data_IF_439858931613
#
_entry.id   IF_439858931613
#
_cell.length_a   1.000
_cell.length_b   1.000
_cell.length_c   1.000
_cell.angle_alpha   90.00
_cell.angle_beta   90.00
_cell.angle_gamma   90.00
#
_symmetry.space_group_name_H-M   'P 1'
#
loop_
_entity.id
_entity.type
_entity.pdbx_description
1 polymer ?
#
# COMPACT_ATOMS: atom_id res chain seq x y z
N UNK A 1 -11.08 27.80 8.52
CA UNK A 1 -11.89 26.11 9.26
C UNK A 1 -11.83 25.23 7.30
N UNK A 2 -10.65 24.49 8.16
CA UNK A 2 -10.93 22.87 7.32
C UNK A 2 -12.11 22.48 6.46
N UNK A 3 -11.89 22.16 5.13
CA UNK A 3 -12.90 22.54 4.44
C UNK A 3 -13.10 21.15 4.00
N UNK A 4 -12.58 19.91 3.98
CA UNK A 4 -12.84 18.33 4.64
C UNK A 4 -11.48 17.52 4.71
N UNK A 5 -11.51 16.11 4.30
CA UNK A 5 -10.65 15.63 4.89
C UNK A 5 -9.95 14.81 4.23
N UNK A 6 -8.58 14.42 4.47
CA UNK A 6 -7.86 12.94 3.62
C UNK A 6 -7.28 12.15 4.60
N UNK A 7 -6.39 11.09 3.69
CA UNK A 7 -6.09 9.80 4.19
C UNK A 7 -4.97 9.57 3.82
N UNK A 8 -3.96 8.94 3.81
CA UNK A 8 -3.71 7.60 3.29
C UNK A 8 -3.71 6.81 3.68
N UNK A 9 -4.18 5.52 2.75
CA UNK A 9 -4.06 4.05 3.27
C UNK A 9 -3.36 3.24 2.53
N UNK A 10 -2.16 2.80 3.48
CA UNK A 10 -1.11 2.33 3.19
C UNK A 10 -1.08 0.62 3.29
N UNK A 11 -1.07 -0.17 2.25
CA UNK A 11 -1.28 -1.63 2.21
C UNK A 11 0.07 -2.20 2.47
N UNK A 12 -0.16 -2.86 3.50
CA UNK A 12 1.59 -3.78 3.90
C UNK A 12 1.22 -5.01 3.77
N UNK A 13 1.98 -5.74 2.70
CA UNK A 13 1.22 -7.44 2.82
C UNK A 13 2.55 -8.00 2.41
N UNK A 14 3.42 -9.09 2.82
CA UNK A 14 4.60 -10.05 2.18
C UNK A 14 3.39 -11.64 2.49
N UNK A 15 3.50 -12.62 1.73
CA UNK A 15 3.21 -13.27 1.88
C UNK A 15 4.13 -14.19 2.90
N UNK A 16 3.46 -15.34 2.97
CA UNK A 16 4.81 -16.50 4.17
C UNK A 16 5.96 -16.70 3.84
N UNK A 17 6.78 -15.93 3.76
CA UNK A 17 8.08 -16.21 3.11
C UNK A 17 8.98 -16.87 4.26
N UNK A 18 9.27 -16.74 5.50
CA UNK A 18 10.03 -17.36 6.41
C UNK A 18 10.30 -18.86 6.18
N UNK A 19 11.54 -19.00 5.64
CA UNK A 19 12.35 -20.07 5.65
C UNK A 19 11.68 -21.24 3.95
N UNK A 20 11.37 -20.01 3.70
CA UNK A 20 10.87 -20.50 2.48
C UNK A 20 11.63 -20.50 1.04
N UNK A 21 13.12 -20.02 1.38
CA UNK A 21 14.03 -19.61 0.31
C UNK A 21 14.84 -18.06 0.59
N UNK A 22 15.95 -18.35 0.81
CA UNK A 22 17.17 -17.29 0.87
C UNK A 22 16.85 -15.73 -0.39
N UNK A 23 17.51 -16.60 -1.73
CA UNK A 23 17.51 -16.42 -3.04
C UNK A 23 16.76 -16.73 -3.78
N UNK A 24 16.26 -16.94 -5.44
CA UNK A 24 15.91 -14.98 -5.16
C UNK A 24 14.16 -14.88 -4.66
N UNK A 25 13.77 -15.59 -4.41
CA UNK A 25 12.38 -15.21 -3.90
C UNK A 25 12.20 -16.23 -2.10
N UNK A 26 11.38 -15.69 -1.05
CA UNK A 26 11.57 -16.56 0.26
C UNK A 26 12.21 -14.97 0.93
N UNK A 27 12.67 -15.60 1.74
CA UNK A 27 13.25 -13.60 2.93
C UNK A 27 13.74 -12.80 2.75
N UNK A 28 14.11 -13.20 1.27
CA UNK A 28 14.86 -11.71 0.73
C UNK A 28 13.91 -10.67 0.40
N UNK A 29 12.66 -10.93 0.06
CA UNK A 29 11.50 -9.98 -0.35
C UNK A 29 11.36 -9.16 0.75
N UNK A 30 11.17 -9.76 2.19
CA UNK A 30 11.51 -9.02 3.66
C UNK A 30 11.75 -8.13 3.55
N UNK A 31 13.05 -9.05 3.07
CA UNK A 31 14.55 -7.34 3.62
C UNK A 31 14.66 -6.94 2.99
N UNK A 32 14.56 -6.57 1.39
CA UNK A 32 14.11 -5.60 0.42
C UNK A 32 12.99 -4.72 1.13
N UNK A 33 12.07 -5.25 1.29
CA UNK A 33 11.04 -4.41 2.09
C UNK A 33 11.20 -3.67 3.22
N UNK A 34 11.94 -4.62 4.25
CA UNK A 34 12.37 -3.99 5.57
C UNK A 34 13.12 -2.60 5.32
N UNK A 35 14.06 -2.75 4.46
CA UNK A 35 15.42 -1.82 4.04
C UNK A 35 15.09 -0.92 3.43
N UNK A 36 14.37 -1.15 2.34
CA UNK A 36 13.61 0.33 1.56
C UNK A 36 12.49 0.58 1.61
N UNK A 37 11.57 -0.10 2.34
CA UNK A 37 10.27 0.36 2.50
C UNK A 37 9.90 0.95 3.86
N UNK A 38 10.22 -0.12 5.07
CA UNK A 38 9.22 0.11 6.85
C UNK A 38 10.07 0.77 7.32
N UNK A 39 11.65 0.34 7.27
CA UNK A 39 12.51 1.65 8.10
C UNK A 39 12.33 2.38 7.88
N UNK A 40 12.47 3.20 6.01
CA UNK A 40 12.47 4.58 6.01
C UNK A 40 11.56 5.22 6.21
N UNK A 41 10.01 4.35 6.18
CA UNK A 41 8.95 5.38 6.53
C UNK A 41 9.11 5.48 7.89
N UNK A 42 9.12 4.26 8.65
CA UNK A 42 9.59 5.11 9.83
C UNK A 42 10.40 5.59 10.52
N UNK A 43 11.08 6.06 9.88
CA UNK A 43 12.25 7.08 9.61
C UNK A 43 11.62 8.21 9.44
N UNK A 44 10.55 8.35 8.34
CA UNK A 44 10.11 9.64 7.89
C UNK A 44 9.42 10.10 8.82
N UNK A 45 8.68 9.19 9.09
CA UNK A 45 7.19 9.55 10.19
C UNK A 45 7.84 9.83 11.81
N UNK A 46 8.72 9.25 12.26
CA UNK A 46 9.40 9.76 13.40
C UNK A 46 9.86 11.07 13.27
N UNK A 47 10.88 11.64 12.21
CA UNK A 47 11.27 12.72 11.61
C UNK A 47 10.20 13.77 12.12
N UNK A 48 9.19 13.59 11.46
CA UNK A 48 8.26 14.80 11.42
C UNK A 48 7.59 14.61 12.88
N UNK A 49 7.85 13.71 13.37
CA UNK A 49 6.52 13.49 15.19
C UNK A 49 7.70 14.51 15.60
N UNK A 50 9.22 14.25 15.64
CA UNK A 50 10.31 14.85 16.24
C UNK A 50 10.76 16.39 15.91
N UNK A 51 9.94 16.56 14.62
CA UNK A 51 9.50 18.27 14.63
C UNK A 51 8.18 18.45 15.15
N UNK A 52 7.25 17.77 15.71
CA UNK A 52 6.30 18.08 16.36
C UNK A 52 5.61 18.59 14.96
N UNK A 53 5.26 18.06 13.51
CA UNK A 53 4.19 17.64 12.70
C UNK A 53 3.06 16.91 12.90
N UNK A 54 1.80 17.43 13.01
CA UNK A 54 0.41 16.83 13.39
C UNK A 54 0.13 16.31 12.22
N UNK A 55 1.10 15.07 12.18
CA UNK A 55 -0.01 14.36 10.76
C UNK A 55 -0.68 13.25 10.92
N UNK A 56 -1.96 12.72 10.12
CA UNK A 56 -2.40 11.75 10.25
C UNK A 56 -2.32 10.94 8.75
N UNK A 57 -2.15 9.68 9.45
CA UNK A 57 -2.74 8.64 8.48
C UNK A 57 -3.34 7.11 8.59
N UNK A 58 -3.42 6.55 7.12
CA UNK A 58 -3.79 4.97 7.81
C UNK A 58 -2.80 3.75 7.56
N UNK A 59 -2.23 2.97 7.63
CA UNK A 59 -1.99 1.99 7.29
C UNK A 59 -1.87 0.37 7.83
N UNK A 60 -2.45 -0.02 6.51
CA UNK A 60 -2.50 -1.64 6.97
C UNK A 60 -1.63 -2.52 7.00
N UNK A 61 -1.22 -3.12 8.24
CA UNK A 61 0.01 -4.34 8.52
C UNK A 61 -0.81 -5.89 8.38
N UNK A 62 -0.38 -6.20 7.33
CA UNK A 62 -1.25 -7.63 7.25
C UNK A 62 -0.62 -8.66 8.21
N UNK A 63 -1.57 -9.15 8.99
CA UNK A 63 -1.50 -10.52 10.11
C UNK A 63 -0.05 -10.99 10.23
N UNK A 64 -0.07 -12.38 8.64
CA UNK A 64 1.12 -12.93 8.70
C UNK A 64 2.69 -12.11 8.32
N UNK A 65 1.96 -10.74 7.71
CA UNK A 65 3.31 -10.01 7.49
C UNK A 65 3.99 -9.88 9.08
N UNK A 66 2.90 -9.36 10.08
CA UNK A 66 3.37 -8.95 11.65
C UNK A 66 3.93 -9.50 11.91
N UNK A 67 3.35 -11.20 12.20
CA UNK A 67 4.13 -11.87 12.43
C UNK A 67 5.55 -13.05 12.20
N UNK A 68 5.74 -11.90 10.73
CA UNK A 68 7.34 -12.51 10.35
C UNK A 68 8.36 -11.24 10.40
N UNK A 69 7.78 -9.67 10.82
CA UNK A 69 8.73 -8.87 11.19
C UNK A 69 8.88 -8.88 12.66
N UNK A 70 7.83 -9.36 13.52
CA UNK A 70 8.45 -9.82 14.90
C UNK A 70 9.06 -10.75 14.91
N UNK A 71 9.63 -11.54 14.44
CA UNK A 71 9.75 -13.16 14.47
C UNK A 71 11.63 -12.89 14.55
N UNK A 72 12.17 -13.19 15.61
CA UNK A 72 13.32 -13.49 15.74
C UNK A 72 14.82 -13.45 14.79
N UNK A 73 14.65 -14.64 14.02
CA UNK A 73 15.39 -15.36 13.18
C UNK A 73 14.80 -14.42 11.77
N UNK A 74 13.85 -14.00 11.47
CA UNK A 74 13.83 -12.68 10.37
C UNK A 74 14.62 -11.55 10.36
N UNK A 75 14.62 -11.02 11.32
CA UNK A 75 15.41 -9.82 12.31
C UNK A 75 16.99 -10.08 12.15
N UNK A 76 17.05 -11.34 12.72
CA UNK A 76 18.58 -11.80 12.52
C UNK A 76 19.00 -11.86 11.10
N UNK A 77 18.48 -12.60 10.17
CA UNK A 77 18.51 -12.33 9.04
C UNK A 77 18.67 -10.95 8.33
N UNK A 78 17.90 -10.43 8.55
CA UNK A 78 17.75 -8.96 7.98
C UNK A 78 19.36 -8.31 8.52
N UNK A 79 19.29 -8.29 9.37
CA UNK A 79 21.26 -7.78 9.84
C UNK A 79 22.21 -8.78 8.66
N UNK A 80 21.50 -9.63 8.32
CA UNK A 80 22.73 -10.84 7.56
C UNK A 80 22.76 -9.52 6.60
N UNK A 81 21.50 -9.78 6.12
CA UNK A 81 21.43 -8.98 4.20
C UNK A 81 21.49 -7.54 4.74
N UNK A 82 21.70 -6.49 5.18
CA UNK A 82 21.92 -5.20 4.98
C UNK A 82 24.00 -5.44 5.11
N UNK A 83 24.32 -6.33 6.20
CA UNK A 83 25.84 -6.12 6.46
C UNK A 83 26.05 -6.83 4.78
N UNK A 84 25.50 -8.10 4.21
CA UNK A 84 25.32 -7.85 3.07
C UNK A 84 25.93 -6.84 1.70
N UNK A 85 24.68 -6.20 2.10
CA UNK A 85 24.33 -4.93 0.83
C UNK A 85 25.59 -3.90 0.93
N UNK A 86 25.94 -3.43 2.72
CA UNK A 86 27.06 -2.79 2.85
C UNK A 86 28.48 -2.88 2.20
N UNK A 87 28.69 -4.60 2.88
CA UNK A 87 30.04 -5.14 1.92
C UNK A 87 30.10 -4.91 0.34
N UNK A 88 28.56 -5.51 -0.51
CA UNK A 88 28.74 -4.88 -1.35
C UNK A 88 29.10 -3.74 -2.02
N UNK A 89 28.17 -2.91 -1.66
CA UNK A 89 28.47 -1.12 -1.76
C UNK A 89 29.87 -1.46 -1.58
N UNK A 90 30.62 -1.48 -0.75
CA UNK A 90 32.10 -1.29 -0.16
C UNK A 90 32.87 -1.83 -1.77
N UNK A 91 32.59 -3.25 -1.59
CA UNK A 91 33.45 -3.58 -3.09
C UNK A 91 33.03 -2.77 -4.92
N UNK A 92 32.20 -2.35 -4.64
CA UNK A 92 31.98 -1.30 -5.45
C UNK A 92 32.19 -0.09 -5.76
N UNK A 93 32.86 0.49 -5.05
CA UNK A 93 33.60 1.41 -4.71
C UNK A 93 35.10 1.29 -4.88
N UNK A 94 36.02 0.21 -4.67
CA UNK A 94 37.22 -0.58 -5.12
C UNK A 94 36.80 -0.19 -6.54
N UNK A 95 36.56 -1.48 -6.90
CA UNK A 95 36.09 -1.36 -8.31
C UNK A 95 36.08 -0.49 -9.32
N UNK A 96 35.27 0.38 -8.71
CA UNK A 96 33.99 1.74 -9.87
C UNK A 96 35.79 2.84 -9.73
N UNK A 97 36.55 2.84 -8.20
CA UNK A 97 37.92 3.33 -8.13
C UNK A 97 39.02 2.85 -9.09
N UNK A 98 39.13 1.82 -9.29
CA UNK A 98 40.32 1.16 -10.17
C UNK A 98 39.83 1.48 -11.56
N UNK A 99 38.61 0.99 -12.07
CA UNK A 99 38.17 1.75 -13.54
C UNK A 99 37.55 3.36 -14.13
N UNK A 100 38.19 3.68 -12.83
CA UNK A 100 37.89 5.34 -13.00
C UNK A 100 36.41 6.09 -13.02
N UNK A 101 35.87 5.07 -12.75
CA UNK A 101 34.28 5.85 -12.86
C UNK A 101 33.85 6.79 -11.68
N UNK A 102 34.17 8.30 -11.59
CA UNK A 102 34.24 8.56 -10.30
C UNK A 102 32.57 8.93 -10.01
N UNK A 103 31.65 8.89 -10.91
CA UNK A 103 30.06 8.51 -10.60
C UNK A 103 29.70 7.55 -9.79
N UNK A 104 29.84 6.33 -10.49
CA UNK A 104 29.71 5.15 -10.02
C UNK A 104 30.09 4.79 -9.03
N UNK A 105 31.33 5.54 -8.48
CA UNK A 105 32.49 5.50 -7.17
C UNK A 105 31.29 6.09 -6.23
N UNK A 106 31.17 7.51 -6.58
CA UNK A 106 29.95 8.33 -5.77
C UNK A 106 29.01 7.37 -5.16
N UNK A 107 28.32 6.93 -6.38
CA UNK A 107 26.88 6.03 -6.08
C UNK A 107 27.29 5.20 -5.14
N UNK A 108 28.19 4.18 -5.51
CA UNK A 108 28.10 3.18 -4.19
C UNK A 108 28.68 3.80 -2.72
N UNK A 109 29.70 4.71 -2.47
CA UNK A 109 29.48 5.13 -1.24
C UNK A 109 28.11 6.16 -0.64
N UNK A 110 27.61 6.09 -1.87
CA UNK A 110 26.06 6.81 -0.95
C UNK A 110 25.25 5.54 -0.67
N UNK A 111 25.15 4.24 -1.31
CA UNK A 111 24.75 3.78 -0.84
C UNK A 111 25.34 3.10 0.49
N UNK A 112 26.59 2.52 0.71
CA UNK A 112 27.08 2.34 1.62
C UNK A 112 26.89 2.82 2.48
N UNK A 113 26.43 4.03 2.77
CA UNK A 113 26.24 5.17 3.65
C UNK A 113 24.51 5.29 4.12
N UNK A 114 23.98 4.76 3.30
CA UNK A 114 22.70 4.82 2.97
C UNK A 114 21.96 3.45 3.99
N UNK A 115 22.72 2.87 3.30
CA UNK A 115 22.04 1.17 4.32
C UNK A 115 22.94 1.19 5.30
N UNK A 116 23.75 1.60 5.72
CA UNK A 116 24.26 1.63 7.56
C UNK A 116 23.59 2.70 7.82
N UNK A 117 22.73 3.55 7.56
CA UNK A 117 21.89 4.55 7.96
C UNK A 117 20.46 3.81 8.41
N UNK A 118 20.47 2.90 7.72
CA UNK A 118 18.97 1.68 7.48
C UNK A 118 19.09 1.08 8.76
N UNK A 119 20.80 0.26 8.81
CA UNK A 119 21.24 -0.83 10.14
C UNK A 119 21.13 0.08 11.05
N UNK A 120 21.70 1.22 11.13
CA UNK A 120 21.99 2.10 12.42
C UNK A 120 20.98 2.47 12.88
N UNK A 121 19.63 3.20 12.28
CA UNK A 121 18.06 3.27 12.81
C UNK A 121 17.55 2.25 13.49
N UNK A 122 17.47 1.22 12.56
CA UNK A 122 16.89 0.05 13.06
C UNK A 122 17.20 -0.14 14.38
N UNK A 123 18.65 -0.47 14.19
CA UNK A 123 19.35 -1.33 15.75
C UNK A 123 19.27 0.31 17.11
N UNK A 124 19.36 1.35 16.58
CA UNK A 124 19.48 2.24 17.70
C UNK A 124 18.54 3.21 17.86
N UNK A 125 17.15 3.71 16.94
CA UNK A 125 16.14 4.33 16.99
C UNK A 125 15.35 3.62 17.41
N UNK A 126 15.19 2.18 16.90
CA UNK A 126 13.78 1.48 16.86
C UNK A 126 13.96 0.13 17.21
N UNK A 127 15.21 -0.09 18.03
CA UNK A 127 16.11 -1.46 18.98
C UNK A 127 15.46 -2.68 18.55
N UNK A 128 15.61 -2.77 17.08
CA UNK A 128 15.46 -3.88 16.30
C UNK A 128 13.66 -4.11 16.36
N UNK A 129 12.96 -3.53 16.53
CA UNK A 129 11.37 -3.70 16.76
C UNK A 129 10.78 -2.73 15.68
N UNK A 130 10.55 -3.02 14.63
CA UNK A 130 10.07 -2.43 13.31
C UNK A 130 8.18 -2.04 13.82
N UNK A 131 7.88 -3.46 14.50
CA UNK A 131 6.15 -3.43 14.75
C UNK A 131 5.90 -2.83 15.64
N UNK A 132 7.08 -2.48 17.12
CA UNK A 132 6.86 -1.57 18.28
C UNK A 132 7.22 -0.04 17.59
N UNK A 133 7.97 0.01 16.62
CA UNK A 133 7.79 1.56 15.95
C UNK A 133 6.41 1.94 15.59
N UNK A 134 5.67 1.50 14.84
CA UNK A 134 4.44 1.29 14.26
C UNK A 134 3.71 1.57 15.55
N UNK A 135 3.58 0.67 16.12
CA UNK A 135 2.95 0.54 17.77
C UNK A 135 2.62 1.66 18.27
N UNK A 136 4.01 2.42 18.16
CA UNK A 136 3.89 3.66 19.07
C UNK A 136 3.10 5.28 18.18
N UNK A 137 3.52 4.89 16.99
CA UNK A 137 2.62 6.15 16.42
C UNK A 137 1.33 5.87 16.38
N UNK A 138 0.88 4.87 16.63
CA UNK A 138 -0.51 4.60 16.41
C UNK A 138 -0.90 4.67 18.19
N UNK A 139 0.34 4.40 19.00
CA UNK A 139 -0.52 4.77 20.50
C UNK A 139 -0.60 6.21 20.85
N UNK A 140 0.41 6.63 20.21
CA UNK A 140 0.26 8.59 20.20
C UNK A 140 -0.76 8.72 19.08
N UNK A 141 -1.20 8.61 18.47
CA UNK A 141 -2.42 8.88 17.65
C UNK A 141 -1.89 9.37 16.22
N UNK A 142 -0.33 9.71 15.58
CA UNK A 142 -0.45 9.98 14.58
C UNK A 142 -0.66 8.71 13.14
N UNK A 143 -1.10 7.32 13.90
CA UNK A 143 -1.58 6.54 12.82
C UNK A 143 -2.65 6.01 13.58
N UNK A 144 -3.32 5.47 12.36
CA UNK A 144 -4.29 3.92 12.82
C UNK A 144 -3.62 3.23 12.04
N UNK A 145 -3.26 1.88 12.80
CA UNK A 145 -3.08 0.30 11.93
C UNK A 145 -4.37 0.06 11.72
N UNK A 146 -4.87 -0.57 10.32
CA UNK A 146 -5.53 -1.82 9.80
C UNK A 146 -4.76 -3.27 10.35
N UNK A 147 -6.10 -4.11 10.24
CA UNK A 147 -5.46 -5.50 10.58
C UNK A 147 -6.18 -5.90 8.84
N UNK A 148 -5.94 -7.31 9.25
CA UNK A 148 -6.76 -7.88 7.84
C UNK A 148 -6.98 -9.46 8.21
N UNK A 149 -6.85 -10.08 6.72
CA UNK A 149 -7.61 -11.79 6.62
C UNK A 149 -6.18 -12.17 7.41
N UNK A 150 -5.97 -13.32 8.36
CA UNK A 150 -4.55 -13.72 8.94
C UNK A 150 -3.66 -13.70 7.55
N UNK A 151 -4.22 -14.55 6.52
CA UNK A 151 -3.28 -15.01 5.55
C UNK A 151 -3.51 -13.83 4.19
N UNK A 152 -3.89 -12.87 4.13
CA UNK A 152 -4.46 -12.13 3.32
C UNK A 152 -5.26 -13.28 2.19
N UNK A 153 -5.99 -14.06 2.49
CA UNK A 153 -7.01 -15.09 1.75
C UNK A 153 -7.82 -14.00 1.36
N UNK A 154 -8.22 -14.49 -0.50
CA UNK A 154 -9.13 -14.10 -0.95
C UNK A 154 -10.44 -14.49 -0.29
N UNK A 155 -11.24 -13.47 0.55
CA UNK A 155 -12.17 -13.94 1.66
C UNK A 155 -13.69 -14.37 0.21
N UNK A 156 -13.68 -13.42 -0.91
CA UNK A 156 -14.81 -14.16 -1.03
C UNK A 156 -15.10 -15.12 -2.30
N UNK A 157 -14.50 -15.61 -2.38
CA UNK A 157 -13.95 -17.05 -3.07
C UNK A 157 -13.51 -18.30 -2.00
N UNK A 158 -13.29 -18.03 -0.40
CA UNK A 158 -13.47 -19.08 0.06
C UNK A 158 -14.82 -20.02 -0.05
N UNK A 159 -14.90 -21.33 -0.05
CA UNK A 159 -16.10 -22.10 0.26
C UNK A 159 -16.74 -21.74 1.27
N UNK A 160 -15.91 -21.96 2.36
CA UNK A 160 -16.73 -22.07 3.68
C UNK A 160 -16.37 -20.76 4.60
N UNK A 161 -17.95 -20.33 5.23
CA UNK A 161 -17.52 -19.75 5.71
C UNK A 161 -17.10 -19.57 7.59
N UNK A 162 -16.78 -20.87 7.60
CA UNK A 162 -15.75 -20.87 8.21
C UNK A 162 -14.23 -20.65 8.11
N UNK A 163 -14.01 -20.87 7.11
CA UNK A 163 -12.76 -20.47 6.81
C UNK A 163 -12.72 -18.80 6.41
N UNK A 164 -13.79 -18.32 6.29
CA UNK A 164 -14.05 -16.77 6.29
C UNK A 164 -13.66 -16.17 7.67
N UNK A 165 -14.56 -17.02 8.50
CA UNK A 165 -14.66 -16.71 9.86
C UNK A 165 -13.34 -16.68 10.58
N UNK A 166 -13.05 -17.96 10.01
CA UNK A 166 -11.34 -18.31 10.97
C UNK A 166 -9.98 -17.36 10.77
N UNK A 167 -9.66 -16.81 9.04
CA UNK A 167 -9.19 -15.77 8.59
C UNK A 167 -9.40 -14.56 9.49
N UNK A 168 -10.72 -13.96 9.72
CA UNK A 168 -10.60 -12.76 10.32
C UNK A 168 -10.37 -12.53 11.88
N UNK A 169 -10.88 -13.66 12.22
CA UNK A 169 -10.70 -13.64 13.75
C UNK A 169 -9.14 -14.35 14.32
N UNK A 170 -8.67 -15.32 13.22
CA UNK A 170 -6.63 -14.99 13.69
C UNK A 170 -6.38 -13.94 13.24
N UNK A 171 -6.94 -13.00 12.55
CA UNK A 171 -6.13 -11.49 12.00
C UNK A 171 -6.58 -10.47 13.41
N UNK A 172 -7.57 -10.55 13.69
CA UNK A 172 -8.02 -9.91 14.83
C UNK A 172 -7.29 -10.07 16.13
N UNK A 173 -6.81 -11.36 16.52
CA UNK A 173 -5.99 -11.72 17.46
C UNK A 173 -4.69 -11.74 17.54
N UNK A 174 -4.18 -11.93 16.10
CA UNK A 174 -2.34 -11.84 16.00
C UNK A 174 -2.67 -9.92 16.46
N UNK A 175 -3.38 -8.90 15.46
CA UNK A 175 -3.40 -7.43 16.10
C UNK A 175 -3.75 -7.19 17.52
N UNK A 176 -4.53 -7.91 18.36
CA UNK A 176 -4.24 -7.74 19.15
C UNK A 176 -3.34 -7.69 20.27
N UNK A 177 -2.65 -8.89 20.16
CA UNK A 177 -1.26 -9.88 20.73
C UNK A 177 -0.18 -8.15 20.31
N UNK A 178 -0.02 -8.00 19.08
CA UNK A 178 0.92 -6.54 18.46
C UNK A 178 0.53 -5.38 19.08
N UNK A 179 -0.34 -4.99 19.01
CA UNK A 179 -1.34 -3.78 19.19
C UNK A 179 -1.85 -3.25 20.52
N UNK A 180 -2.28 -4.27 20.98
CA UNK A 180 -2.24 -4.19 22.52
C UNK A 180 -4.05 -3.75 22.61
N UNK A 181 -4.61 -3.62 21.55
CA UNK A 181 -5.87 -2.96 21.26
C UNK A 181 -6.91 -3.54 20.28
N UNK A 182 -7.95 -3.77 20.35
CA UNK A 182 -8.74 -3.95 18.73
C UNK A 182 -8.47 -3.33 17.77
N UNK A 183 -8.55 -3.89 16.70
CA UNK A 183 -8.71 -3.03 15.09
C UNK A 183 -10.11 -2.43 14.92
N UNK A 184 -10.32 -1.04 14.28
CA UNK A 184 -11.38 -0.39 14.32
C UNK A 184 -11.81 -0.99 12.85
N UNK A 185 -11.05 -0.64 12.05
CA UNK A 185 -10.96 -1.01 10.95
C UNK A 185 -10.03 -1.94 9.77
N UNK A 186 -10.52 -2.87 8.66
CA UNK A 186 -10.36 -3.70 7.83
C UNK A 186 -9.74 -3.10 6.51
N UNK A 187 -8.59 -3.81 6.43
CA UNK A 187 -8.49 -4.02 4.45
C UNK A 187 -8.61 -5.17 4.16
N UNK A 188 -9.73 -5.10 3.51
CA UNK A 188 -10.29 -6.49 2.89
C UNK A 188 -9.01 -7.12 1.96
N UNK A 189 -8.92 -8.17 1.55
CA UNK A 189 -7.56 -8.45 0.33
C UNK A 189 -8.35 -7.95 -0.60
N UNK A 190 -6.89 -7.32 -1.17
CA UNK A 190 -7.71 -7.35 -2.64
C UNK A 190 -8.51 -6.16 -2.56
N UNK A 191 -8.96 -5.36 -1.41
CA UNK A 191 -10.46 -5.00 -1.43
C UNK A 191 -11.72 -5.70 -2.29
N UNK A 192 -11.72 -6.76 -2.09
CA UNK A 192 -12.71 -7.73 -2.66
C UNK A 192 -13.67 -8.26 -1.68
N UNK A 193 -14.93 -8.16 -2.08
CA UNK A 193 -15.94 -8.06 -1.26
C UNK A 193 -17.11 -9.07 -1.73
N UNK A 194 -18.15 -9.57 -1.67
CA UNK A 194 -19.00 -10.08 -1.93
C UNK A 194 -20.05 -10.29 -1.37
N UNK A 195 -21.52 -9.37 -1.90
CA UNK A 195 -22.73 -9.83 -0.66
C UNK A 195 -23.45 -10.49 -0.32
N UNK A 196 -24.18 -11.07 0.36
CA UNK A 196 -25.48 -12.48 0.75
C UNK A 196 -25.63 -12.59 -0.68
N UNK A 197 -25.36 -13.85 -0.93
CA UNK A 197 -26.73 -14.42 -2.04
C UNK A 197 -27.33 -16.21 -1.55
N UNK A 198 -27.96 -16.88 -2.55
CA UNK A 198 -28.41 -17.64 -2.43
C UNK A 198 -27.76 -19.11 -2.64
N UNK A 199 -27.42 -20.06 -2.50
CA UNK A 199 -26.63 -20.79 -3.05
C UNK A 199 -27.00 -22.51 -2.49
N UNK A 200 -27.03 -23.20 -4.01
CA UNK A 200 -27.81 -24.59 -3.72
C UNK A 200 -27.15 -25.42 -2.99
N UNK A 201 -26.91 -26.39 -1.74
CA UNK A 201 -25.86 -26.92 -1.31
C UNK A 201 -26.89 -28.04 -1.57
N UNK A 202 -25.94 -29.41 -0.68
CA UNK A 202 -26.55 -30.86 -0.24
C UNK A 202 -27.44 -30.82 0.35
N UNK A 203 -27.95 -29.71 1.24
CA UNK A 203 -28.75 -30.02 2.05
C UNK A 203 -29.99 -29.11 1.81
N UNK A 204 -30.40 -28.92 0.65
CA UNK A 204 -31.07 -27.36 0.00
C UNK A 204 -30.45 -26.20 -0.22
N UNK A 205 -31.41 -25.21 -0.38
CA UNK A 205 -31.39 -23.42 -1.15
C UNK A 205 -30.76 -23.15 0.65
N UNK A 206 -29.47 -22.28 0.82
CA UNK A 206 -29.06 -21.46 1.84
C UNK A 206 -28.25 -20.64 1.32
N UNK A 207 -28.24 -19.48 2.10
CA UNK A 207 -27.74 -18.16 2.47
C UNK A 207 -26.49 -18.11 2.69
N UNK A 208 -25.58 -17.83 2.26
CA UNK A 208 -24.19 -17.66 2.40
C UNK A 208 -23.94 -15.53 2.94
N UNK A 209 -23.82 -15.76 3.72
CA UNK A 209 -23.88 -14.35 4.76
C UNK A 209 -22.79 -13.62 3.20
N UNK A 210 -22.93 -12.29 3.51
CA UNK A 210 -21.98 -10.90 2.92
C UNK A 210 -20.79 -11.03 4.01
N UNK A 211 -19.63 -10.59 3.01
CA UNK A 211 -18.44 -9.97 3.90
C UNK A 211 -18.77 -9.16 5.05
N UNK A 212 -19.37 -8.44 4.97
CA UNK A 212 -19.97 -7.22 5.68
C UNK A 212 -20.47 -8.01 6.73
N UNK A 213 -21.25 -8.94 6.79
CA UNK A 213 -22.20 -8.92 7.94
C UNK A 213 -21.12 -9.99 8.96
N UNK A 214 -19.67 -10.85 8.45
CA UNK A 214 -18.96 -11.04 9.03
C UNK A 214 -18.00 -10.07 9.64
N UNK A 215 -17.84 -9.18 9.27
CA UNK A 215 -17.00 -7.79 9.72
C UNK A 215 -17.35 -7.00 10.74
N UNK A 216 -19.34 -7.04 11.22
CA UNK A 216 -20.18 -6.74 11.69
C UNK A 216 -19.62 -7.35 13.41
N UNK A 217 -20.10 -9.23 13.26
CA UNK A 217 -19.46 -9.91 14.33
C UNK A 217 -18.38 -9.68 14.76
N UNK A 218 -17.34 -8.97 14.30
CA UNK A 218 -15.79 -8.78 14.58
C UNK A 218 -15.72 -7.34 14.45
N UNK A 219 -16.98 -6.72 15.18
CA UNK A 219 -16.95 -5.21 15.59
C UNK A 219 -15.91 -4.40 14.57
N UNK A 220 -15.34 -5.16 12.97
CA UNK A 220 -14.70 -3.88 12.22
C UNK A 220 -15.95 -3.14 11.53
N UNK A 221 -15.66 -2.11 11.81
CA UNK A 221 -16.71 -0.60 11.58
C UNK A 221 -16.52 -0.13 9.98
N UNK A 222 -15.47 -0.56 9.74
CA UNK A 222 -14.78 -0.01 8.45
C UNK A 222 -14.16 -0.60 7.24
N UNK A 223 -14.44 -0.62 6.16
CA UNK A 223 -13.27 -1.17 5.16
C UNK A 223 -13.57 -0.41 3.78
N UNK A 224 -12.17 -0.72 2.75
CA UNK A 224 -12.44 -0.03 1.48
C UNK A 224 -12.75 -0.86 0.69
N UNK A 225 -12.62 0.17 -0.81
CA UNK A 225 -13.24 -0.43 -1.54
C UNK A 225 -13.06 0.27 -3.04
N UNK A 226 -12.33 -0.04 -4.38
CA UNK A 226 -12.46 0.53 -5.31
C UNK A 226 -13.71 1.49 -5.97
N UNK A 227 -13.29 2.38 -6.95
CA UNK A 227 -14.38 3.79 -7.08
C UNK A 227 -15.30 2.88 -7.89
N UNK A 228 -15.09 2.18 -8.30
CA UNK A 228 -16.48 1.53 -9.40
C UNK A 228 -17.60 0.65 -8.24
N UNK A 229 -17.02 0.52 -7.44
CA UNK A 229 -18.10 -0.44 -6.26
C UNK A 229 -18.85 0.53 -5.71
N UNK A 230 -18.63 2.23 -5.77
CA UNK A 230 -19.60 3.16 -5.49
C UNK A 230 -19.84 3.90 -6.36
N UNK A 231 -18.95 4.17 -7.30
CA UNK A 231 -19.22 5.21 -8.71
C UNK A 231 -20.06 4.68 -9.77
N UNK A 232 -20.25 3.33 -9.41
CA UNK A 232 -21.01 2.55 -10.87
C UNK A 232 -19.43 2.90 -12.13
N UNK A 233 -19.93 2.22 -13.06
CA UNK A 233 -18.87 2.71 -14.59
C UNK A 233 -17.62 1.65 -14.62
N UNK A 234 -17.01 1.96 -15.32
CA UNK A 234 -15.88 0.66 -16.03
C UNK A 234 -14.92 1.12 -14.74
N UNK A 235 -14.25 -0.10 -13.82
CA UNK A 235 -12.79 -0.19 -12.93
C UNK A 235 -12.29 0.34 -14.05
N UNK A 236 -11.26 1.90 -12.93
CA UNK A 236 -10.04 2.23 -12.83
C UNK A 236 -8.78 1.78 -12.28
N UNK A 237 -7.52 2.41 -12.86
CA UNK A 237 -6.60 2.33 -12.16
C UNK A 237 -6.38 0.50 -12.63
N UNK A 238 -5.20 -0.09 -11.49
CA UNK A 238 -5.22 -1.51 -11.42
C UNK A 238 -6.37 -2.18 -11.96
N UNK A 239 -7.50 -1.87 -11.84
CA UNK A 239 -8.46 -2.82 -12.59
C UNK A 239 -8.74 -2.44 -13.87
N UNK A 240 -8.18 -1.71 -14.58
CA UNK A 240 -8.18 -1.68 -15.69
C UNK A 240 -7.54 -2.97 -17.07
N UNK A 241 -6.63 -3.66 -16.30
CA UNK A 241 -5.75 -4.79 -16.28
C UNK A 241 -4.75 -3.90 -17.87
N UNK A 242 -4.37 -2.72 -17.76
CA UNK A 242 -3.58 -2.52 -18.26
C UNK A 242 -1.86 -2.40 -17.59
N UNK A 243 -0.91 -2.33 -17.88
CA UNK A 243 0.50 -2.49 -17.61
C UNK A 243 0.23 -1.05 -17.02
N UNK A 244 0.14 -1.60 -15.69
CA UNK A 244 -0.12 0.04 -14.69
C UNK A 244 1.52 0.01 -13.94
N UNK A 245 2.48 0.78 -14.20
CA UNK A 245 3.52 1.02 -13.60
C UNK A 245 4.57 0.65 -14.27
N UNK A 246 5.71 1.27 -14.75
CA UNK A 246 6.74 0.54 -15.58
C UNK A 246 7.41 -0.58 -15.00
N UNK A 247 6.87 -0.96 -13.63
CA UNK A 247 7.28 -2.57 -13.34
C UNK A 247 6.25 -3.65 -13.30
N UNK A 248 4.87 -3.34 -14.37
CA UNK A 248 4.29 -4.41 -15.09
C UNK A 248 5.20 -5.45 -15.64
N UNK A 249 4.70 -6.81 -15.17
CA UNK A 249 5.39 -8.18 -15.57
C UNK A 249 4.64 -8.09 -17.24
N UNK A 250 5.59 -8.75 -17.98
CA UNK A 250 4.98 -9.30 -19.44
C UNK A 250 3.87 -9.32 -19.92
N UNK A 251 3.10 -8.64 -20.83
CA UNK A 251 1.84 -8.60 -21.23
C UNK A 251 1.13 -9.52 -21.58
N UNK A 252 0.23 -10.72 -20.91
CA UNK A 252 -0.19 -12.12 -21.10
C UNK A 252 -1.24 -11.88 -22.03
N UNK A 253 -1.76 -12.31 -23.33
CA UNK A 253 -2.98 -11.47 -23.84
C UNK A 253 -3.95 -12.63 -23.27
N UNK A 254 -4.41 -12.16 -22.21
CA UNK A 254 -5.77 -12.99 -21.88
C UNK A 254 -6.62 -11.22 -22.30
N UNK A 255 -7.80 -12.37 -23.08
CA UNK A 255 -9.17 -11.54 -22.85
C UNK A 255 -9.85 -11.49 -21.66
N UNK A 256 -9.45 -10.19 -21.11
CA UNK A 256 -10.20 -9.90 -19.80
C UNK A 256 -11.80 -9.94 -19.80
N UNK A 257 -12.58 -10.50 -19.40
CA UNK A 257 -13.40 -9.86 -19.08
C UNK A 257 -14.19 -9.35 -18.84
N UNK A 258 -14.37 -7.71 -19.31
CA UNK A 258 -14.79 -6.99 -18.54
C UNK A 258 -15.92 -6.45 -18.30
N UNK A 259 -16.47 -6.88 -16.56
CA UNK A 259 -17.34 -7.13 -16.12
C UNK A 259 -19.20 -5.89 -17.21
N UNK A 260 -20.39 -6.41 -17.23
CA UNK A 260 -21.23 -5.75 -17.97
C UNK A 260 -21.42 -3.97 -17.50
N UNK A 261 -20.88 -3.57 -18.94
CA UNK A 261 -21.27 -2.19 -17.98
C UNK A 261 -22.51 -1.52 -16.85
N UNK A 262 -22.06 -1.54 -16.19
CA UNK A 262 -22.78 -0.69 -14.76
C UNK A 262 -22.76 0.35 -15.10
N UNK A 263 -23.79 1.35 -15.36
CA UNK A 263 -24.29 2.25 -15.57
C UNK A 263 -23.50 3.24 -14.46
N UNK A 264 -22.89 4.21 -14.23
CA UNK A 264 -22.22 4.86 -13.56
C UNK A 264 -23.21 6.14 -12.54
N UNK A 265 -22.87 5.57 -10.82
CA UNK A 265 -24.11 6.36 -9.84
C UNK A 265 -23.85 7.64 -9.82
N UNK A 266 -24.75 7.93 -9.27
CA UNK A 266 -24.66 9.57 -8.49
C UNK A 266 -24.21 9.65 -7.43
N UNK A 267 -22.98 8.41 -7.03
CA UNK A 267 -23.04 8.62 -5.34
C UNK A 267 -21.36 8.58 -5.88
N UNK A 268 -20.39 9.33 -5.07
CA UNK A 268 -19.29 9.91 -4.66
C UNK A 268 -18.61 9.31 -3.69
N UNK A 269 -17.05 8.70 -4.18
CA UNK A 269 -15.66 8.35 -3.36
C UNK A 269 -15.22 9.33 -2.22
N UNK A 270 -16.11 10.62 -2.11
CA UNK A 270 -15.69 11.56 -1.04
C UNK A 270 -16.21 11.74 -0.11
N UNK A 271 -17.28 10.38 0.27
CA UNK A 271 -18.34 10.34 1.52
C UNK A 271 -18.12 9.00 1.84
N UNK A 272 -18.00 8.44 2.98
CA UNK A 272 -18.17 6.75 3.42
C UNK A 272 -19.98 6.40 3.46
N UNK A 273 -20.13 5.29 2.92
CA UNK A 273 -21.18 4.74 2.77
C UNK A 273 -21.65 3.49 4.09
N UNK A 274 -22.90 3.54 4.52
CA UNK A 274 -23.16 2.29 5.34
C UNK A 274 -23.47 0.78 4.52
N UNK A 275 -23.11 -0.31 4.43
CA UNK A 275 -22.97 -1.23 3.65
C UNK A 275 -23.79 -2.14 4.23
N UNK A 276 -25.67 -2.12 3.68
CA UNK A 276 -27.03 -2.58 3.71
C UNK A 276 -27.43 -2.70 5.13
N UNK A 277 -26.42 -2.37 6.16
CA UNK A 277 -27.22 -2.02 7.56
C UNK A 277 -25.87 -1.30 8.20
N UNK A 278 -26.76 -0.30 8.74
CA UNK A 278 -26.00 0.46 9.77
C UNK A 278 -25.18 0.41 10.71
N UNK A 279 -23.89 -0.71 10.45
CA UNK A 279 -23.12 -1.59 11.50
C UNK A 279 -21.42 -1.80 10.61
N UNK A 280 -21.57 -1.53 9.36
CA UNK A 280 -19.88 -1.63 8.86
C UNK A 280 -20.13 -0.77 7.78
N UNK A 281 -19.19 0.49 8.18
CA UNK A 281 -19.05 1.16 6.39
C UNK A 281 -17.97 0.93 5.64
N UNK A 282 -18.11 1.44 4.04
CA UNK A 282 -16.94 1.19 3.30
C UNK A 282 -16.79 2.70 3.13
N UNK A 283 -15.27 2.74 2.45
CA UNK A 283 -14.70 4.08 2.14
C UNK A 283 -14.12 3.84 0.51
N UNK A 284 -14.48 4.40 -0.27
CA UNK A 284 -14.27 4.48 -2.07
C UNK A 284 -12.33 4.84 -1.92
N UNK A 285 -11.78 4.07 -2.44
CA UNK A 285 -10.35 5.00 -3.16
C UNK A 285 -11.10 5.96 -4.18
N UNK A 286 -10.05 7.16 -4.07
CA UNK A 286 -10.04 8.06 -4.94
C UNK A 286 -9.62 7.89 -5.83
N UNK A 287 -10.03 7.89 -7.52
CA UNK A 287 -9.53 7.38 -8.55
C UNK A 287 -8.52 8.89 -9.36
N UNK A 288 -8.73 9.94 -9.19
CA UNK A 288 -7.54 11.07 -9.06
C UNK A 288 -6.57 11.06 -8.61
N UNK A 289 -6.42 11.05 -7.38
CA UNK A 289 -5.34 10.81 -6.42
C UNK A 289 -4.76 9.98 -6.82
N UNK A 290 -5.17 8.71 -7.01
CA UNK A 290 -4.31 7.18 -7.23
C UNK A 290 -3.96 7.09 -7.96
N UNK A 291 -4.58 7.78 -9.66
CA UNK A 291 -3.41 7.91 -10.83
C UNK A 291 -2.45 8.82 -10.72
N UNK A 292 -2.65 9.61 -10.38
CA UNK A 292 -1.85 11.17 -9.99
C UNK A 292 -0.50 9.63 -9.23
N UNK A 293 -0.09 8.55 -8.79
CA UNK A 293 1.07 8.10 -8.48
C UNK A 293 1.12 6.74 -9.14
N UNK A 294 -0.21 6.00 -9.31
CA UNK A 294 0.09 4.41 -10.29
C UNK A 294 0.09 4.72 -11.84
N UNK A 295 -0.37 5.61 -12.55
CA UNK A 295 -0.16 6.10 -13.84
C UNK A 295 1.00 5.57 -14.44
N UNK A 296 1.10 4.55 -15.41
CA UNK A 296 1.89 4.28 -15.83
C UNK A 296 3.01 5.39 -16.75
N UNK A 297 2.14 6.09 -17.20
CA UNK A 297 2.78 7.45 -18.50
C UNK A 297 2.40 8.64 -17.26
N UNK A 298 2.19 9.17 -16.40
CA UNK A 298 1.74 10.49 -15.91
C UNK A 298 1.77 10.07 -14.60
N UNK A 299 2.32 9.11 -13.84
CA UNK A 299 2.56 9.02 -11.99
C UNK A 299 3.97 9.10 -11.91
N UNK A 300 3.92 9.85 -10.32
CA UNK A 300 5.83 10.72 -10.46
C UNK A 300 6.57 9.52 -10.48
N UNK A 301 6.61 8.16 -10.13
CA UNK A 301 7.68 6.96 -9.89
C UNK A 301 8.18 6.77 -11.16
N UNK A 302 7.22 7.56 -12.49
CA UNK A 302 7.90 7.79 -13.70
C UNK A 302 8.72 8.55 -14.25
N UNK A 303 9.19 9.94 -13.11
CA UNK A 303 10.59 10.43 -13.43
C UNK A 303 11.49 10.22 -13.66
N UNK A 304 12.41 10.43 -14.81
CA UNK A 304 13.57 10.19 -15.63
C UNK A 304 14.73 10.57 -14.47
N UNK A 305 14.00 11.27 -13.28
CA UNK A 305 15.47 11.34 -12.02
C UNK A 305 15.49 10.34 -11.27
N UNK A 306 14.52 9.69 -11.10
CA UNK A 306 14.10 8.86 -10.04
C UNK A 306 14.77 7.59 -10.30
N UNK A 307 15.01 6.47 -8.90
CA UNK A 307 15.90 5.02 -9.48
C UNK A 307 14.95 4.11 -10.31
N UNK A 308 16.00 4.15 -11.18
CA UNK A 308 15.10 2.69 -12.31
C UNK A 308 15.51 1.37 -11.28
N UNK A 309 14.36 0.60 -10.94
CA UNK A 309 14.35 -0.59 -10.00
C UNK A 309 14.68 -1.39 -10.88
N UNK A 310 14.52 -2.03 -12.57
CA UNK A 310 15.02 -3.08 -13.21
C UNK A 310 16.19 -2.92 -13.20
N UNK A 311 17.28 -1.94 -13.32
CA UNK A 311 18.31 -2.45 -13.69
C UNK A 311 19.62 -2.20 -12.76
N UNK A 312 19.72 -3.48 -12.53
CA UNK A 312 21.03 -3.65 -11.51
C UNK A 312 22.01 -3.93 -12.15
N UNK A 313 23.57 -4.20 -11.27
CA UNK A 313 24.56 -4.13 -11.56
C UNK A 313 24.84 -5.25 -11.29
N UNK A 314 25.61 -5.81 -12.70
CA UNK A 314 25.79 -7.38 -12.79
C UNK A 314 26.39 -8.45 -11.85
N UNK A 315 27.11 -7.37 -10.91
CA UNK A 315 28.12 -8.08 -9.90
C UNK A 315 27.40 -7.66 -8.70
N UNK A 316 26.61 -6.99 -7.94
CA UNK A 316 26.75 -6.40 -7.17
C UNK A 316 25.07 -6.49 -6.77
N UNK A 317 24.45 -6.88 -7.92
CA UNK A 317 22.55 -6.12 -8.10
C UNK A 317 22.44 -5.17 -7.29
N UNK A 318 23.49 -3.64 -6.95
CA UNK A 318 22.69 -2.85 -6.69
C UNK A 318 22.01 -1.92 -8.20
N UNK A 319 21.43 -0.94 -7.80
CA UNK A 319 20.51 -0.33 -8.61
C UNK A 319 20.91 1.05 -8.46
N UNK A 320 21.85 1.50 -9.38
CA UNK A 320 22.72 2.93 -9.67
C UNK A 320 22.38 3.50 -10.92
N UNK A 321 21.37 3.32 -11.30
CA UNK A 321 20.93 4.18 -12.83
C UNK A 321 19.47 4.57 -12.27
N UNK A 322 19.25 6.04 -13.52
CA UNK A 322 17.32 6.12 -13.14
C UNK A 322 16.96 5.79 -14.31
N UNK A 323 15.30 6.07 -14.56
CA UNK A 323 14.32 5.79 -15.05
C UNK A 323 15.20 6.62 -16.41
N UNK A 324 15.28 7.79 -16.51
CA UNK A 324 16.02 8.26 -18.03
C UNK A 324 14.93 8.97 -18.91
N UNK A 325 14.53 7.56 -19.17
CA UNK A 325 12.92 7.49 -20.20
C UNK A 325 12.67 6.28 -20.25
N UNK A 326 11.09 6.12 -20.08
CA UNK A 326 10.24 5.20 -19.55
C UNK A 326 10.39 3.78 -21.00
N UNK A 327 11.07 4.43 -22.46
CA UNK A 327 10.76 3.56 -23.43
C UNK A 327 12.03 2.91 -23.84
N UNK A 328 13.12 3.47 -23.06
CA UNK A 328 14.25 3.30 -23.43
C UNK A 328 14.92 2.42 -22.67
N UNK A 329 15.36 1.03 -23.49
CA UNK A 329 16.46 -0.07 -23.30
C UNK A 329 17.32 0.12 -22.03
N UNK A 330 17.16 -1.06 -21.13
CA UNK A 330 17.85 -0.86 -19.90
C UNK A 330 19.47 -0.69 -19.88
N UNK A 331 20.39 -0.79 -21.18
CA UNK A 331 21.60 -0.78 -21.41
C UNK A 331 21.76 1.02 -21.36
N UNK A 332 20.43 1.67 -21.93
CA UNK A 332 21.31 3.29 -22.50
C UNK A 332 20.78 4.43 -20.86
N UNK A 333 19.96 3.10 -19.50
CA UNK A 333 19.66 3.99 -18.68
C UNK A 333 21.30 5.27 -18.03
N UNK A 334 20.84 6.16 -17.60
CA UNK A 334 21.66 6.84 -16.86
C UNK A 334 22.41 7.01 -15.96
N UNK A 335 23.23 7.27 -15.32
CA UNK A 335 23.55 7.06 -13.81
C UNK A 335 22.66 8.04 -13.10
N UNK A 336 22.15 7.66 -11.57
CA UNK A 336 20.99 7.99 -10.97
C UNK A 336 22.17 9.30 -10.41
N UNK A 337 21.45 10.28 -9.93
CA UNK A 337 21.80 11.43 -9.06
C UNK A 337 21.07 11.61 -7.82
N UNK A 338 21.03 11.25 -6.54
CA UNK A 338 20.56 11.74 -5.48
C UNK A 338 20.13 12.99 -5.31
N UNK A 339 20.96 13.81 -5.53
CA UNK A 339 20.39 15.64 -5.69
C UNK A 339 19.16 15.90 -6.07
N UNK A 340 19.61 15.34 -7.79
CA UNK A 340 17.98 15.74 -8.32
C UNK A 340 16.94 15.20 -8.58
N UNK A 341 17.27 13.47 -8.15
CA UNK A 341 16.15 12.73 -7.51
C UNK A 341 15.11 13.78 -6.23
N UNK A 342 15.66 14.33 -5.46
CA UNK A 342 15.52 15.01 -4.45
C UNK A 342 14.53 16.59 -4.33
N UNK A 343 14.76 16.97 -5.46
CA UNK A 343 14.15 17.87 -5.96
C UNK A 343 12.86 18.05 -6.45
N UNK A 344 12.87 17.09 -7.43
CA UNK A 344 12.12 16.45 -8.08
C UNK A 344 10.87 15.84 -6.72
N UNK A 345 11.22 15.04 -5.81
CA UNK A 345 10.53 15.06 -4.35
C UNK A 345 9.81 15.81 -3.84
N UNK A 346 10.45 17.14 -3.91
CA UNK A 346 9.64 18.42 -3.62
C UNK A 346 9.03 19.09 -4.71
N UNK A 347 9.30 18.93 -5.44
CA UNK A 347 7.76 19.46 -6.80
C UNK A 347 6.90 18.14 -7.08
N UNK A 348 6.67 17.32 -6.75
CA UNK A 348 5.94 16.25 -7.10
C UNK A 348 5.15 16.55 -5.60
N UNK A 349 5.57 16.34 -4.12
CA UNK A 349 4.64 16.19 -3.48
C UNK A 349 4.55 17.63 -3.20
N UNK A 350 4.77 19.16 -3.43
CA UNK A 350 3.74 20.46 -3.90
C UNK A 350 3.04 20.19 -4.51
N UNK A 351 3.11 19.39 -5.86
CA UNK A 351 2.01 19.11 -7.17
C UNK A 351 0.76 18.39 -6.08
N UNK A 352 1.32 17.35 -4.99
CA UNK A 352 0.04 16.38 -4.89
C UNK A 352 -0.58 16.90 -4.03
N UNK A 353 0.12 18.08 -3.47
CA UNK A 353 -0.83 18.57 -1.92
C UNK A 353 -1.71 19.72 -2.61
N UNK A 354 -1.51 20.54 -3.73
CA UNK A 354 -2.60 20.91 -4.07
C UNK A 354 -3.30 20.53 -4.63
N UNK A 355 -3.08 19.18 -5.19
CA UNK A 355 -4.42 18.18 -5.88
C UNK A 355 -5.62 18.20 -4.92
N UNK A 356 -4.73 17.42 -3.54
CA UNK A 356 -5.75 17.28 -2.78
C UNK A 356 -6.51 18.34 -2.27
N UNK A 357 -5.77 19.74 -1.71
CA UNK A 357 -6.70 20.33 -1.95
C UNK A 357 -7.63 21.07 -2.72
N UNK A 358 -7.03 20.74 -4.06
CA UNK A 358 -8.57 20.81 -5.33
C UNK A 358 -9.75 20.35 -5.39
N UNK A 359 -9.53 19.02 -4.93
CA UNK A 359 -10.14 18.16 -4.54
C UNK A 359 -11.38 18.38 -3.95
N UNK A 360 -10.57 18.40 -2.60
CA UNK A 360 -11.44 18.28 -0.94
C UNK A 360 -12.18 19.98 -1.65
N UNK A 361 -11.78 20.77 -1.66
CA UNK A 361 -12.19 22.61 -1.80
C UNK A 361 -13.32 22.44 -3.27
N UNK A 362 -12.88 21.62 -3.90
CA UNK A 362 -14.30 21.47 -5.12
C UNK A 362 -14.98 20.49 -4.75
N UNK A 363 -14.99 19.34 -3.81
CA UNK A 363 -16.31 18.69 -3.45
C UNK A 363 -16.52 19.56 -2.62
N UNK A 364 -16.19 20.28 -1.46
CA UNK A 364 -17.24 21.42 -1.00
C UNK A 364 -17.67 22.08 -1.21
N UNK A 365 -17.43 22.90 -1.95
CA UNK A 365 -17.86 24.09 -3.23
C UNK A 365 -19.32 23.12 -3.84
N UNK A 366 -19.47 21.90 -4.19
CA UNK A 366 -20.23 21.92 -5.18
C UNK A 366 -21.51 20.97 -4.18
N UNK A 367 -21.28 20.48 -3.55
CA UNK A 367 -21.95 19.68 -2.44
C UNK A 367 -22.15 20.32 -1.31
N UNK A 368 -21.37 21.21 -1.01
CA UNK A 368 -21.97 22.33 0.73
C UNK A 368 -21.87 21.41 1.57
N UNK A 369 -21.14 20.52 1.90
CA UNK A 369 -20.72 19.65 3.26
C UNK A 369 -19.42 19.05 2.62
N UNK A 370 -18.46 18.95 3.92
CA UNK A 370 -17.34 18.11 3.99
C UNK A 370 -17.12 17.09 3.47
N UNK A 371 -16.21 17.00 2.85
CA UNK A 371 -15.89 15.17 1.69
C UNK A 371 -14.26 14.69 2.94
N UNK A 372 -14.26 13.59 2.47
CA UNK A 372 -12.68 12.49 2.46
C UNK A 372 -11.77 12.18 1.37
N UNK A 373 -11.18 12.58 0.79
CA UNK A 373 -10.43 11.71 0.12
C UNK A 373 -9.44 10.66 0.42
N UNK A 374 -9.61 9.48 -0.04
CA UNK A 374 -8.94 8.70 0.50
C UNK A 374 -8.01 7.54 -0.60
N UNK A 375 -6.88 7.99 -0.33
CA UNK A 375 -5.53 7.48 -1.34
C UNK A 375 -4.84 6.19 -0.46
N UNK A 376 -5.49 5.40 -1.28
CA UNK A 376 -4.90 3.82 -1.21
C UNK A 376 -3.89 3.44 -2.15
N UNK A 377 -2.69 2.62 -1.06
CA UNK A 377 -1.25 2.30 -2.28
C UNK A 377 -1.02 1.30 -1.25
N UNK A 378 -0.65 0.28 -2.05
CA UNK A 378 0.62 -0.95 -1.90
C UNK A 378 2.03 0.02 -1.10
N UNK A 379 1.96 -0.18 0.10
CA UNK A 379 3.01 0.42 0.84
C UNK A 379 4.81 0.11 0.21
N UNK A 380 4.43 -0.68 -0.27
CA UNK A 380 6.13 -1.42 -1.06
C UNK A 380 6.44 -0.79 -2.33
N UNK A 381 5.34 0.23 -2.56
CA UNK A 381 5.44 1.17 -3.80
C UNK A 381 6.24 2.45 -3.10
N UNK A 382 6.47 2.71 -1.79
CA UNK A 382 7.10 3.59 -1.18
C UNK A 382 8.36 3.43 -0.85
N UNK A 383 10.00 3.30 -1.86
CA UNK A 383 10.95 3.05 -1.36
C UNK A 383 11.43 1.80 -2.22
N UNK A 384 10.42 0.82 -2.16
CA UNK A 384 11.05 -0.30 -2.93
C UNK A 384 10.79 0.02 -3.88
N UNK A 385 9.67 0.05 -4.58
CA UNK A 385 9.27 0.34 -6.15
C UNK A 385 9.88 1.38 -6.61
N UNK A 386 8.95 2.82 -5.77
CA UNK A 386 9.57 4.07 -6.45
C UNK A 386 10.38 4.28 -4.73
N UNK A 387 11.89 4.74 -5.49
CA UNK A 387 13.02 4.78 -3.87
C UNK A 387 12.63 5.71 -2.73
N UNK A 388 12.34 7.05 -3.78
CA UNK A 388 12.31 8.09 -3.27
C UNK A 388 10.83 8.31 -2.47
N UNK A 389 10.33 7.76 -2.70
CA UNK A 389 8.56 7.26 -1.98
C UNK A 389 8.51 7.69 -0.95
N UNK A 390 9.46 7.56 0.53
CA UNK A 390 9.18 8.00 1.49
C UNK A 390 9.29 8.83 1.82
N UNK A 391 10.26 9.56 1.20
CA UNK A 391 10.78 10.71 1.11
C UNK A 391 9.29 11.87 0.42
N UNK A 392 8.93 11.46 -0.69
CA UNK A 392 7.74 12.45 -1.08
C UNK A 392 6.44 12.02 0.28
N UNK A 393 6.30 10.95 0.67
CA UNK A 393 5.13 10.72 1.84
C UNK A 393 5.45 11.80 2.95
N UNK A 394 6.77 11.48 3.44
CA UNK A 394 7.37 12.36 4.56
C UNK A 394 6.44 14.18 4.05
N UNK A 395 7.15 14.42 2.95
CA UNK A 395 7.03 16.11 2.49
C UNK A 395 5.40 16.03 1.87
N UNK A 396 4.71 15.89 1.86
CA UNK A 396 3.42 15.66 1.59
C UNK A 396 2.49 15.50 2.56
N UNK A 397 2.97 14.91 3.75
CA UNK A 397 2.47 14.90 5.10
C UNK A 397 2.41 16.03 5.72
N UNK A 398 3.95 16.70 5.55
CA UNK A 398 3.95 17.98 5.75
C UNK A 398 3.17 19.30 5.61
N UNK A 399 3.36 18.95 4.06
CA UNK A 399 2.83 20.44 3.59
C UNK A 399 0.98 20.33 3.50
N UNK A 400 0.74 19.25 3.51
CA UNK A 400 -1.05 19.24 4.09
C UNK A 400 -1.19 19.20 5.23
N UNK A 401 -0.44 19.56 6.52
CA UNK A 401 -0.37 19.26 8.04
C UNK A 401 -0.57 21.16 7.96
N UNK A 402 0.31 21.96 6.73
CA UNK A 402 0.42 23.48 7.09
C UNK A 402 -0.67 24.01 6.22
N UNK A 403 -1.66 22.59 5.55
CA UNK A 403 -2.68 23.24 4.80
C UNK A 403 -3.75 23.89 5.65
N UNK A 404 -4.31 24.90 4.70
CA UNK A 404 -5.76 25.63 5.42
C UNK A 404 -7.03 25.19 5.13
N UNK A 405 -6.70 24.35 3.99
CA UNK A 405 -8.14 23.57 3.66
C UNK A 405 -8.50 22.38 3.87
N UNK A 406 -7.62 21.66 3.96
CA UNK A 406 -7.30 20.40 4.02
C UNK A 406 -7.03 19.31 5.67
N UNK A 407 -8.16 18.74 6.26
CA UNK A 407 -7.91 18.23 7.34
C UNK A 407 -7.04 16.69 7.25
N UNK A 408 -5.86 16.57 7.66
CA UNK A 408 -4.92 15.47 7.50
C UNK A 408 -6.04 14.89 9.21
N UNK A 409 -6.65 13.26 8.80
CA UNK A 409 -6.99 12.34 9.20
C UNK A 409 -6.80 10.48 9.20
N UNK A 410 -7.43 9.69 10.59
CA UNK A 410 -7.15 8.38 9.91
C UNK A 410 -8.59 8.06 9.49
N UNK A 411 -8.93 7.27 8.70
CA UNK A 411 -10.07 6.78 8.39
C UNK A 411 -11.19 6.51 9.48
N UNK A 412 -10.73 5.41 10.34
CA UNK A 412 -12.01 5.65 11.59
C UNK A 412 -11.96 6.89 12.23
N UNK A 413 -10.87 7.74 12.29
CA UNK A 413 -11.39 9.00 13.37
C UNK A 413 -12.62 9.88 12.57
N UNK A 414 -12.22 9.72 11.23
CA UNK A 414 -12.82 10.31 10.29
C UNK A 414 -14.43 10.17 10.33
N UNK A 415 -14.65 8.91 9.86
CA UNK A 415 -16.08 7.99 10.36
C UNK A 415 -17.10 8.27 11.56
N UNK A 416 -16.05 8.67 12.38
CA UNK A 416 -16.64 8.63 13.90
C UNK A 416 -17.43 10.35 14.31
N UNK A 417 -16.08 11.33 13.41
CA UNK A 417 -16.83 12.69 13.45
C UNK A 417 -17.84 13.07 12.32
N UNK A 418 -17.97 11.61 11.47
CA UNK A 418 -18.69 12.25 10.04
C UNK A 418 -19.67 10.77 9.80
N UNK A 419 -20.41 10.18 10.82
CA UNK A 419 -20.95 9.30 10.25
C UNK A 419 -21.77 9.06 9.18
N UNK A 420 -21.88 8.18 7.81
CA UNK A 420 -22.39 7.65 6.61
C UNK A 420 -24.25 8.09 6.99
N UNK A 421 -24.62 9.30 5.68
CA UNK A 421 -25.78 9.37 5.74
C UNK A 421 -26.93 8.57 5.03
N UNK A 422 -25.89 7.67 4.25
CA UNK A 422 -26.75 7.17 3.28
C UNK A 422 -26.55 5.12 3.43
N UNK A 423 -27.14 4.43 2.92
CA UNK A 423 -26.95 2.66 3.03
C UNK A 423 -26.30 2.21 1.46
N UNK A 424 -25.63 1.65 0.89
CA UNK A 424 -25.40 1.26 -0.23
C UNK A 424 -25.45 -0.51 0.08
N UNK A 425 -26.24 -0.60 -0.66
CA UNK A 425 -26.29 -1.93 -1.41
C UNK A 425 -24.84 -2.25 -2.17
N UNK A 426 -23.77 -2.51 -1.72
CA UNK A 426 -22.67 -2.97 -2.51
C UNK A 426 -22.57 -4.15 -3.74
N UNK A 427 -21.95 -3.80 -5.05
CA UNK A 427 -22.05 -4.61 -6.08
C UNK A 427 -20.64 -5.34 -5.49
N UNK A 428 -20.66 -6.92 -5.77
CA UNK A 428 -19.39 -7.81 -5.91
C UNK A 428 -18.12 -7.33 -6.48
N UNK A 429 -16.93 -6.81 -6.18
CA UNK A 429 -15.79 -6.49 -6.45
C UNK A 429 -14.29 -6.95 -6.06
N UNK A 430 -13.50 -6.07 -6.48
CA UNK A 430 -12.22 -6.22 -6.34
C UNK A 430 -11.67 -5.22 -6.80
N UNK A 431 -10.07 -4.95 -6.23
CA UNK A 431 -9.51 -3.51 -6.77
C UNK A 431 -8.08 -4.42 -7.42
N UNK A 432 -8.66 -5.67 -7.85
CA UNK A 432 -7.62 -6.53 -8.68
C UNK A 432 -8.13 -6.00 -10.48
N UNK A 433 -7.72 -6.36 -11.31
CA UNK A 433 -7.87 -6.80 -12.90
C UNK A 433 -9.25 -6.84 -12.77
N UNK A 434 -9.75 -6.69 -13.79
CA UNK A 434 -11.04 -6.21 -14.47
C UNK A 434 -12.02 -5.67 -13.31
N UNK A 435 -11.70 -5.45 -11.95
CA UNK A 435 -12.65 -4.69 -10.76
C UNK A 435 -13.62 -6.21 -10.20
N UNK A 436 -12.96 -7.43 -10.48
CA UNK A 436 -13.51 -8.32 -10.39
C UNK A 436 -12.97 -9.49 -9.83
N UNK A 437 -12.99 -11.04 -9.63
CA UNK A 437 -12.31 -11.65 -9.31
C UNK A 437 -11.09 -12.66 -10.29
N UNK A 438 -11.14 -11.55 -11.93
CA UNK A 438 -10.13 -12.80 -12.43
C UNK A 438 -9.30 -12.55 -12.57
N UNK A 439 -8.32 -11.66 -11.65
CA UNK A 439 -6.75 -11.89 -11.72
C UNK A 439 -6.51 -13.45 -10.83
N UNK A 440 -7.42 -13.72 -9.60
CA UNK A 440 -7.78 -15.12 -8.59
C UNK A 440 -8.51 -15.94 -9.07
N UNK A 441 -9.35 -15.84 -9.96
CA UNK A 441 -10.24 -17.01 -10.67
C UNK A 441 -10.28 -16.82 -12.25
N UNK A 442 -9.36 -17.29 -12.65
CA UNK A 442 -9.15 -18.06 -14.22
C UNK A 442 -8.22 -18.94 -14.42
N UNK A 443 -8.35 -19.26 -16.06
CA UNK A 443 -7.98 -21.11 -16.23
C UNK A 443 -6.60 -21.08 -15.87
N UNK A 444 -5.61 -20.07 -15.32
CA UNK A 444 -4.32 -20.54 -14.53
C UNK A 444 -4.13 -21.04 -13.13
N UNK A 445 -5.21 -20.31 -12.46
CA UNK A 445 -6.02 -20.18 -10.90
C UNK A 445 -6.67 -21.27 -11.12
N UNK A 446 -7.67 -22.06 -11.66
CA UNK A 446 -8.72 -22.57 -11.12
C UNK A 446 -8.45 -24.00 -11.01
N UNK A 447 -7.19 -24.61 -10.93
CA UNK A 447 -6.83 -25.97 -10.00
C UNK A 447 -6.82 -25.56 -8.54
N UNK A 448 -6.16 -24.56 -8.23
CA UNK A 448 -6.33 -24.45 -6.65
C UNK A 448 -7.28 -24.28 -6.16
N UNK A 449 -8.64 -24.02 -6.79
CA UNK A 449 -9.56 -23.70 -6.21
C UNK A 449 -10.39 -25.05 -4.95
N UNK A 450 -10.53 -26.16 -5.88
CA UNK A 450 -10.89 -27.19 -5.49
C UNK A 450 -9.96 -28.06 -4.15
N UNK A 451 -8.51 -27.81 -4.50
CA UNK A 451 -7.68 -28.24 -2.84
C UNK A 451 -7.76 -26.97 -1.99
N UNK A 452 -8.22 -25.59 -1.93
CA UNK A 452 -8.53 -25.30 -0.88
C UNK A 452 -9.69 -25.21 -0.09
#
# INVERSE_FOLDING_TARGET
MKQGGFTFVLHSHLPYARRAGRWPHGEEWLHEAASETYVPILNALYDLREEGVPFRLTIGLTPVLTEQLADKLVLEHFLEYLSGKIAAAQSDIERFAESGDDHMKYLAEWYADWYLKVQSTFLNRFKRDIIGGFKLLQDEGYIEILTSAATHGYLPLLARDSSISGQLQVGRHSYVNHFGRQPRAIWLPECAYRPAYWVDGPNGHYRKPGIEEFLAENDEKLFFVETHAIEGGRPVGKATGGVLGPYGAIPQRYVVPIPDYEEPTHRTTYQPYYVRTPVVAAMGRNDRSGMQVWSADHGYPGDFNYREFHRKDGISGMQYWKVTDVGLDLGHKQPYDPYWAQQRVADHANHYSHLIEELVASYTRDYGKPGIVVSAYDTELFGHWWFEGPDWLKQVLRNLAASDVVEQTTASSWLEQHPPEEILDLPESSWGQAGNHFTWKNADTEWMWPII
#
